data_IF_721202158654
#
_entry.id   IF_721202158654
#
_cell.length_a   1.000
_cell.length_b   1.000
_cell.length_c   1.000
_cell.angle_alpha   90.00
_cell.angle_beta   90.00
_cell.angle_gamma   90.00
#
_symmetry.space_group_name_H-M   'P 1'
#
loop_
_entity.id
_entity.type
_entity.pdbx_description
1 polymer ?
#
# COMPACT_ATOMS: atom_id res chain seq x y z
N UNK A 1 19.01 -20.59 -19.02
CA UNK A 1 17.73 -21.51 -19.03
C UNK A 1 16.51 -20.73 -18.58
N UNK A 2 15.38 -20.59 -19.36
CA UNK A 2 13.95 -19.61 -19.17
C UNK A 2 12.99 -20.38 -19.01
N UNK A 3 12.53 -20.79 -17.89
CA UNK A 3 11.25 -21.55 -17.10
C UNK A 3 10.11 -19.92 -17.50
N UNK A 4 9.51 -20.69 -18.78
CA UNK A 4 8.20 -19.72 -19.03
C UNK A 4 7.32 -20.17 -17.80
N UNK A 5 6.97 -19.17 -16.86
CA UNK A 5 5.51 -20.08 -16.12
C UNK A 5 4.51 -19.42 -16.85
N UNK A 6 3.78 -20.40 -17.68
CA UNK A 6 2.21 -20.46 -18.08
C UNK A 6 1.51 -20.13 -16.72
N UNK A 7 0.14 -19.67 -17.04
CA UNK A 7 -0.83 -19.08 -16.15
C UNK A 7 -0.79 -20.37 -15.12
N UNK A 8 -0.63 -20.03 -13.48
CA UNK A 8 -1.04 -20.73 -12.21
C UNK A 8 -0.64 -19.28 -11.35
N UNK A 9 -1.66 -19.33 -10.38
CA UNK A 9 -1.67 -18.16 -9.36
C UNK A 9 -1.22 -18.82 -8.27
N UNK A 10 0.30 -19.12 -7.89
CA UNK A 10 0.64 -19.74 -7.22
C UNK A 10 1.74 -18.88 -5.96
N UNK A 11 1.63 -18.84 -5.01
CA UNK A 11 2.27 -18.03 -3.97
C UNK A 11 3.81 -17.68 -4.26
N UNK A 12 4.44 -16.66 -4.60
CA UNK A 12 5.43 -16.39 -5.02
C UNK A 12 5.52 -15.45 -5.42
N UNK A 13 6.13 -13.94 -5.19
CA UNK A 13 6.15 -12.88 -5.51
C UNK A 13 7.33 -12.19 -6.94
N UNK A 14 6.67 -12.67 -7.61
CA UNK A 14 7.27 -12.20 -9.01
C UNK A 14 6.37 -11.57 -10.07
N UNK A 15 6.60 -10.41 -10.16
CA UNK A 15 5.67 -9.79 -10.76
C UNK A 15 4.55 -10.41 -12.13
N UNK A 16 3.89 -9.59 -12.57
CA UNK A 16 3.34 -10.26 -14.03
C UNK A 16 4.52 -9.26 -14.99
N UNK A 17 5.00 -10.63 -15.80
CA UNK A 17 6.16 -10.61 -16.65
C UNK A 17 5.37 -10.51 -18.25
N UNK A 18 5.58 -9.66 -18.86
CA UNK A 18 5.27 -9.81 -19.95
C UNK A 18 5.84 -10.34 -21.30
N UNK A 19 6.18 -11.43 -22.11
CA UNK A 19 7.00 -12.16 -23.08
C UNK A 19 6.89 -11.23 -24.26
N UNK A 20 8.09 -11.61 -25.17
CA UNK A 20 7.38 -11.53 -26.83
C UNK A 20 6.19 -11.73 -27.51
N UNK A 21 5.51 -13.13 -26.77
CA UNK A 21 5.23 -14.18 -27.48
C UNK A 21 4.38 -14.79 -26.33
N UNK A 22 3.74 -13.75 -25.27
CA UNK A 22 2.75 -13.77 -24.85
C UNK A 22 1.14 -14.28 -25.17
N UNK A 23 0.36 -15.17 -25.08
CA UNK A 23 -1.04 -15.16 -25.59
C UNK A 23 -2.27 -14.15 -25.19
N UNK A 24 -2.69 -13.72 -25.88
CA UNK A 24 -3.83 -12.27 -25.46
C UNK A 24 -4.39 -12.63 -24.37
N UNK A 25 -4.53 -13.78 -23.68
CA UNK A 25 -5.76 -13.59 -22.33
C UNK A 25 -4.27 -13.15 -21.44
N UNK A 26 -3.24 -13.43 -21.03
CA UNK A 26 -1.95 -13.19 -20.43
C UNK A 26 -1.75 -11.35 -20.89
N UNK A 27 -1.90 -10.86 -21.78
CA UNK A 27 -1.94 -9.47 -22.23
C UNK A 27 -3.32 -9.34 -21.52
N UNK A 28 -4.61 -9.58 -21.52
CA UNK A 28 -5.76 -8.93 -20.67
C UNK A 28 -5.17 -8.88 -19.35
N UNK A 29 -4.57 -9.94 -18.47
CA UNK A 29 -4.43 -10.02 -17.62
C UNK A 29 -3.52 -9.23 -16.86
N UNK A 30 -2.47 -8.86 -17.73
CA UNK A 30 -1.26 -7.24 -17.61
C UNK A 30 -2.24 -6.41 -17.83
N UNK A 31 -2.75 -5.76 -18.70
CA UNK A 31 -3.59 -4.94 -18.78
C UNK A 31 -4.54 -4.63 -16.97
N UNK A 32 -5.21 -5.49 -16.73
CA UNK A 32 -5.87 -5.77 -15.47
C UNK A 32 -4.78 -5.18 -14.65
N UNK A 33 -4.01 -6.10 -14.16
CA UNK A 33 -3.18 -5.65 -13.39
C UNK A 33 -2.32 -4.42 -13.21
N UNK A 34 -2.18 -3.58 -14.54
CA UNK A 34 -1.29 -2.35 -14.43
C UNK A 34 -2.58 -1.74 -13.79
N UNK A 35 -4.06 -1.64 -14.41
CA UNK A 35 -5.37 -0.61 -14.27
C UNK A 35 -5.36 -0.69 -12.46
N UNK A 36 -4.56 -2.19 -11.61
CA UNK A 36 -5.35 -2.19 -10.36
C UNK A 36 -4.02 -1.47 -9.66
N UNK A 37 -2.94 -1.92 -10.14
CA UNK A 37 -1.59 -0.97 -9.47
C UNK A 37 -1.74 0.43 -9.67
N UNK A 38 -1.58 0.78 -10.82
CA UNK A 38 -1.32 1.86 -10.74
C UNK A 38 -2.66 2.86 -10.11
N UNK A 39 -3.76 2.37 -10.69
CA UNK A 39 -4.72 3.12 -10.16
C UNK A 39 -5.24 2.99 -8.53
N UNK A 40 -4.51 2.55 -7.84
CA UNK A 40 -5.30 1.70 -6.59
C UNK A 40 -6.23 1.41 -6.20
N UNK A 41 -6.59 -0.23 -7.31
CA UNK A 41 -7.68 -0.74 -7.03
C UNK A 41 -8.92 -0.27 -7.05
N UNK A 42 -9.21 0.93 -8.70
CA UNK A 42 -10.55 1.17 -9.08
C UNK A 42 -11.46 0.26 -9.58
N UNK A 43 -12.69 0.79 -8.97
CA UNK A 43 -13.85 -0.21 -9.90
C UNK A 43 -13.93 0.78 -11.42
N UNK A 44 -13.35 0.55 -12.25
CA UNK A 44 -13.29 1.29 -13.51
C UNK A 44 -14.48 0.37 -14.71
N UNK A 45 -15.38 1.43 -14.52
CA UNK A 45 -16.28 1.63 -16.11
C UNK A 45 -16.09 0.92 -17.52
N UNK A 46 -16.55 0.33 -17.89
CA UNK A 46 -15.93 -0.36 -19.74
C UNK A 46 -15.89 1.24 -20.13
N UNK A 47 -16.20 2.95 -20.08
CA UNK A 47 -16.16 3.97 -20.61
C UNK A 47 -15.15 4.81 -20.20
N UNK A 48 -14.30 3.94 -18.77
CA UNK A 48 -13.73 4.75 -18.64
C UNK A 48 -12.35 4.14 -19.10
N UNK A 49 -12.30 3.16 -19.94
CA UNK A 49 -10.99 2.43 -20.16
C UNK A 49 -10.18 2.89 -21.61
N UNK A 50 -8.94 3.16 -21.62
CA UNK A 50 -8.33 3.52 -22.64
C UNK A 50 -7.66 2.67 -23.49
N UNK A 51 -9.04 2.11 -24.34
CA UNK A 51 -9.12 1.73 -25.26
C UNK A 51 -7.95 1.27 -26.22
N UNK A 52 -7.50 2.54 -26.76
CA UNK A 52 -6.31 2.93 -27.95
C UNK A 52 -5.65 2.84 -27.23
N UNK A 53 -4.78 2.45 -26.18
CA UNK A 53 -3.36 2.18 -25.91
C UNK A 53 -3.49 0.94 -24.94
N UNK A 54 -4.66 0.44 -24.65
CA UNK A 54 -4.89 -1.13 -24.86
C UNK A 54 -4.20 -2.14 -26.11
N UNK A 55 -4.94 -1.11 -27.14
CA UNK A 55 -4.73 -2.15 -28.38
C UNK A 55 -2.80 -1.88 -28.53
N UNK A 56 -2.18 -0.53 -28.56
CA UNK A 56 -1.33 -0.47 -29.05
C UNK A 56 -0.10 -1.28 -27.88
N UNK A 57 -0.63 -1.87 -26.68
CA UNK A 57 0.28 -2.91 -26.13
C UNK A 57 -0.45 -4.56 -26.41
N UNK A 58 -0.89 -4.47 -26.88
CA UNK A 58 -1.50 -5.60 -27.61
C UNK A 58 -0.60 -6.35 -28.90
N UNK A 59 -0.45 -4.83 -29.55
CA UNK A 59 0.10 -5.22 -30.70
C UNK A 59 1.90 -5.20 -30.75
N UNK A 60 2.27 -5.35 -29.29
CA UNK A 60 3.30 -4.97 -29.05
C UNK A 60 4.27 -3.78 -29.53
N UNK A 61 3.30 -2.76 -29.87
CA UNK A 61 4.19 -1.29 -30.33
C UNK A 61 4.68 -0.68 -28.89
N UNK A 62 4.40 -0.71 -27.42
CA UNK A 62 4.75 -0.14 -26.64
C UNK A 62 4.96 -1.26 -25.20
N UNK A 63 6.26 -1.35 -24.66
CA UNK A 63 6.25 -1.64 -23.31
C UNK A 63 5.31 -1.38 -22.37
N UNK A 64 5.46 -2.22 -21.31
CA UNK A 64 4.58 -2.53 -20.38
C UNK A 64 4.69 -0.92 -19.19
N UNK A 65 6.29 -0.78 -19.28
CA UNK A 65 6.33 0.62 -19.04
C UNK A 65 6.09 2.10 -19.77
N UNK A 66 5.80 1.98 -20.70
CA UNK A 66 5.39 3.06 -21.46
C UNK A 66 3.80 3.11 -21.21
N UNK A 67 3.01 1.78 -21.19
CA UNK A 67 1.59 1.67 -21.14
C UNK A 67 1.60 1.88 -19.52
N UNK A 68 2.30 1.65 -19.03
CA UNK A 68 2.24 2.66 -16.98
C UNK A 68 2.10 4.26 -17.34
N UNK A 69 3.23 4.27 -18.26
CA UNK A 69 3.00 5.67 -18.57
C UNK A 69 2.21 7.02 -18.73
N UNK A 70 1.43 5.69 -19.93
CA UNK A 70 0.28 6.54 -20.25
C UNK A 70 -1.07 6.32 -19.85
N UNK A 71 -1.25 5.13 -18.89
CA UNK A 71 -2.45 5.24 -17.69
C UNK A 71 -2.16 6.65 -17.04
N UNK A 72 -0.50 6.34 -16.35
CA UNK A 72 -0.71 7.57 -14.68
C UNK A 72 -0.55 9.02 -15.89
N UNK A 73 -0.54 9.17 -16.79
CA UNK A 73 -0.57 10.93 -18.11
C UNK A 73 -2.37 10.75 -18.09
N UNK A 74 -2.74 9.63 -17.95
CA UNK A 74 -4.44 9.95 -18.71
C UNK A 74 -5.28 10.51 -17.42
N UNK A 75 -6.06 11.48 -18.07
CA UNK A 75 -7.15 12.42 -17.39
C UNK A 75 -7.83 11.66 -16.33
N UNK A 76 -8.09 10.28 -16.42
CA UNK A 76 -8.60 9.43 -15.40
C UNK A 76 -7.71 9.39 -13.99
N UNK A 77 -6.20 9.28 -14.42
CA UNK A 77 -5.23 9.84 -13.50
C UNK A 77 -4.90 10.77 -12.41
N UNK A 78 -5.18 12.16 -13.33
CA UNK A 78 -5.18 13.51 -12.66
C UNK A 78 -6.10 13.39 -12.04
N UNK A 79 -7.57 13.12 -12.49
CA UNK A 79 -8.81 13.81 -11.57
C UNK A 79 -9.34 13.27 -10.59
N UNK A 80 -8.65 11.70 -10.39
CA UNK A 80 -8.59 11.35 -9.48
C UNK A 80 -7.61 11.62 -8.18
N UNK A 81 -6.19 11.52 -8.50
CA UNK A 81 -4.89 11.68 -8.01
C UNK A 81 -4.41 13.14 -7.51
N UNK A 82 -4.38 13.84 -8.61
CA UNK A 82 -3.61 15.74 -8.99
C UNK A 82 -4.89 16.47 -8.29
N UNK A 83 -6.06 16.10 -8.94
CA UNK A 83 -6.82 17.63 -8.50
C UNK A 83 -7.80 17.51 -7.11
N UNK A 84 -8.04 15.95 -6.92
CA UNK A 84 -8.98 15.83 -5.69
C UNK A 84 -7.87 15.76 -4.49
N UNK A 85 -6.52 15.40 -4.49
CA UNK A 85 -5.81 15.10 -3.59
C UNK A 85 -4.74 16.80 -3.17
N UNK A 86 -3.92 16.32 -1.70
CA UNK A 86 -3.08 17.63 -1.44
C UNK A 86 -1.76 17.10 -2.07
N UNK A 87 -0.36 17.95 -2.43
CA UNK A 87 0.58 17.86 -3.17
C UNK A 87 1.32 16.66 -2.52
N UNK A 88 1.22 16.63 -1.48
CA UNK A 88 1.65 15.43 -0.19
C UNK A 88 1.31 14.26 -0.35
N UNK A 89 -0.21 14.53 -0.40
CA UNK A 89 -0.29 13.28 -0.56
C UNK A 89 -0.98 12.42 -2.42
N UNK A 90 -0.85 13.45 -3.47
CA UNK A 90 -0.31 13.03 -4.42
C UNK A 90 1.11 12.34 -4.83
N UNK A 91 2.06 13.13 -4.48
CA UNK A 91 3.87 12.07 -4.15
C UNK A 91 3.64 10.75 -3.50
N UNK A 92 2.96 10.84 -2.48
CA UNK A 92 3.09 9.45 -1.41
C UNK A 92 2.47 8.38 -2.52
N UNK A 93 0.83 8.73 -3.20
CA UNK A 93 0.35 7.63 -3.99
C UNK A 93 1.32 7.30 -5.14
N UNK A 94 1.88 8.69 -5.85
CA UNK A 94 3.06 8.15 -7.07
C UNK A 94 4.29 7.12 -6.49
N UNK A 95 4.30 7.26 -5.23
CA UNK A 95 5.72 6.24 -4.59
C UNK A 95 4.96 5.19 -4.97
N UNK A 96 3.61 4.72 -3.95
CA UNK A 96 2.64 3.22 -3.71
C UNK A 96 2.77 2.86 -5.39
N UNK A 97 2.25 3.80 -6.41
CA UNK A 97 1.66 3.01 -7.49
C UNK A 97 2.39 2.83 -8.26
N UNK A 98 3.86 3.98 -8.43
CA UNK A 98 4.53 3.73 -9.65
C UNK A 98 5.95 2.73 -9.32
N UNK A 99 6.31 3.14 -7.60
CA UNK A 99 7.43 2.57 -7.53
C UNK A 99 6.87 1.65 -6.41
N UNK A 100 6.06 0.96 -5.92
CA UNK A 100 5.23 0.11 -5.21
C UNK A 100 6.00 0.42 -3.46
N UNK A 101 6.17 1.40 -3.18
CA UNK A 101 7.37 1.86 -2.21
C UNK A 101 6.92 3.30 -1.31
N UNK A 102 6.94 3.24 0.01
CA UNK A 102 6.76 4.69 0.61
C UNK A 102 7.94 5.81 0.58
N UNK A 103 7.70 7.08 0.61
CA UNK A 103 8.83 7.77 0.86
C UNK A 103 9.75 7.37 2.19
N UNK A 104 10.98 7.62 2.07
CA UNK A 104 11.75 7.38 3.28
C UNK A 104 12.04 8.44 3.70
N UNK A 105 12.22 9.96 3.07
CA UNK A 105 12.76 10.79 3.37
C UNK A 105 11.76 11.98 2.92
N UNK A 106 12.34 13.12 3.82
CA UNK A 106 11.34 14.16 3.39
C UNK A 106 11.89 15.01 2.26
N UNK A 107 13.20 14.96 2.04
CA UNK A 107 14.12 15.24 0.98
C UNK A 107 13.51 14.99 -0.33
N UNK A 108 13.48 13.73 -0.62
CA UNK A 108 12.68 13.23 -1.57
C UNK A 108 11.32 13.78 -1.87
N UNK A 109 10.34 13.96 -1.11
CA UNK A 109 8.95 14.60 -1.07
C UNK A 109 9.53 16.04 -1.99
N UNK A 110 10.15 16.62 -1.14
CA UNK A 110 10.36 18.36 -1.91
C UNK A 110 10.89 18.44 -3.11
N UNK A 111 12.31 17.02 -3.40
CA UNK A 111 11.98 17.17 -4.66
C UNK A 111 11.48 16.95 -5.74
N UNK A 112 10.14 16.20 -5.71
CA UNK A 112 9.07 16.11 -6.61
C UNK A 112 8.29 17.15 -6.36
N UNK A 113 7.83 17.64 -5.04
CA UNK A 113 7.16 18.88 -4.91
C UNK A 113 7.44 19.51 -5.94
N UNK A 114 8.57 19.80 -5.67
CA UNK A 114 9.83 20.99 -6.63
C UNK A 114 9.70 20.89 -8.23
N UNK A 115 9.79 19.71 -8.56
CA UNK A 115 9.85 19.46 -9.83
C UNK A 115 8.44 19.79 -10.36
N UNK A 116 7.42 19.06 -9.84
CA UNK A 116 5.89 19.51 -10.11
C UNK A 116 5.96 21.17 -10.35
N UNK A 117 6.29 21.79 -9.41
CA UNK A 117 5.79 23.08 -9.44
C UNK A 117 6.65 23.35 -10.85
N UNK A 118 7.90 23.33 -10.74
CA UNK A 118 9.10 24.18 -11.60
C UNK A 118 8.52 23.50 -13.29
N UNK A 119 8.28 22.27 -13.35
CA UNK A 119 8.57 21.63 -14.42
C UNK A 119 6.56 20.66 -14.88
N UNK A 120 6.00 20.79 -14.04
CA UNK A 120 4.62 20.54 -14.59
C UNK A 120 4.11 19.03 -13.77
N UNK A 121 3.24 18.46 -14.19
CA UNK A 121 2.46 16.99 -13.80
C UNK A 121 3.32 15.96 -14.50
N UNK A 122 3.02 16.34 -15.92
CA UNK A 122 4.25 15.25 -16.76
C UNK A 122 5.03 15.10 -16.50
N UNK A 123 6.17 15.82 -16.36
CA UNK A 123 7.44 15.97 -16.11
C UNK A 123 7.56 15.48 -14.24
N UNK A 124 7.08 15.22 -13.52
CA UNK A 124 6.52 14.49 -12.42
C UNK A 124 6.56 12.81 -12.82
N UNK A 125 5.29 12.66 -13.22
CA UNK A 125 5.55 10.88 -13.71
C UNK A 125 6.72 10.54 -14.47
N UNK A 126 7.00 11.16 -15.59
CA UNK A 126 8.23 10.81 -16.24
C UNK A 126 9.44 10.87 -15.13
N UNK A 127 9.53 11.56 -14.04
CA UNK A 127 10.87 11.61 -13.26
C UNK A 127 10.80 10.18 -12.23
N UNK A 128 9.41 9.26 -11.74
CA UNK A 128 9.60 8.17 -11.22
C UNK A 128 9.97 7.06 -12.28
N UNK A 129 8.92 6.92 -13.84
CA UNK A 129 9.31 6.03 -14.68
C UNK A 129 10.92 5.87 -15.61
N UNK A 130 11.56 6.93 -15.33
CA UNK A 130 12.85 7.19 -15.87
C UNK A 130 13.89 6.98 -15.24
N UNK A 131 13.77 6.97 -13.87
CA UNK A 131 14.36 6.82 -12.52
C UNK A 131 15.25 5.53 -12.75
N UNK A 132 16.65 5.53 -12.27
CA UNK A 132 17.19 3.70 -12.04
C UNK A 132 16.32 2.78 -11.28
N UNK A 133 15.86 3.18 -10.14
CA UNK A 133 15.42 2.33 -9.44
C UNK A 133 14.08 1.83 -9.86
N UNK A 134 13.44 2.51 -10.43
CA UNK A 134 12.18 1.83 -11.80
C UNK A 134 13.17 1.04 -12.41
N UNK A 135 13.93 0.73 -12.96
CA UNK A 135 14.67 0.17 -14.35
C UNK A 135 15.12 -0.93 -13.37
N UNK A 136 15.53 -1.10 -12.58
CA UNK A 136 16.87 -1.94 -11.56
C UNK A 136 15.37 -3.12 -10.95
N UNK A 137 14.40 -2.81 -10.46
CA UNK A 137 13.06 -3.25 -9.98
C UNK A 137 12.24 -3.83 -10.76
N UNK A 138 11.81 -3.33 -12.29
CA UNK A 138 10.44 -3.78 -12.77
C UNK A 138 10.92 -3.84 -14.19
N UNK A 139 11.95 -2.75 -14.97
CA UNK A 139 12.50 -3.08 -16.33
C UNK A 139 11.85 -2.58 -16.94
N UNK A 140 11.57 -3.10 -18.18
CA UNK A 140 10.37 -2.68 -19.29
C UNK A 140 9.28 -3.21 -19.25
N UNK A 141 9.34 -4.59 -18.84
CA UNK A 141 8.21 -5.37 -19.44
C UNK A 141 7.50 -6.26 -18.17
N UNK A 142 7.76 -5.89 -16.82
CA UNK A 142 7.19 -6.09 -15.83
C UNK A 142 6.48 -5.10 -15.49
N UNK A 143 4.86 -5.40 -14.85
CA UNK A 143 3.91 -4.98 -14.28
C UNK A 143 4.48 -4.19 -12.69
N UNK A 144 4.73 -2.83 -12.09
CA UNK A 144 4.63 -2.77 -11.28
C UNK A 144 4.25 -3.51 -10.02
N UNK A 145 4.42 -3.68 -8.80
CA UNK A 145 4.28 -4.59 -8.11
C UNK A 145 4.71 -3.57 -6.34
N UNK A 146 4.14 -3.56 -5.44
CA UNK A 146 4.34 -3.31 -3.83
C UNK A 146 5.45 -3.80 -3.53
N UNK A 147 6.94 -3.51 -3.91
CA UNK A 147 7.94 -4.10 -2.95
C UNK A 147 8.21 -3.30 -1.01
N UNK A 148 7.75 -2.78 -1.32
CA UNK A 148 8.23 -1.43 0.17
C UNK A 148 7.04 -2.75 1.35
N UNK A 149 6.50 -3.54 1.17
CA UNK A 149 5.92 -4.50 2.13
C UNK A 149 7.12 -5.85 2.46
N UNK A 150 8.22 -5.68 2.10
CA UNK A 150 9.72 -6.58 2.00
C UNK A 150 10.73 -6.13 2.80
N UNK A 151 11.16 -6.41 3.36
CA UNK A 151 12.61 -5.75 3.99
C UNK A 151 13.56 -6.14 3.05
N UNK A 152 13.82 -4.75 2.25
CA UNK A 152 15.15 -4.97 1.02
C UNK A 152 16.66 -4.34 1.73
N UNK A 153 17.62 -4.66 1.23
CA UNK A 153 18.72 -4.85 1.84
C UNK A 153 19.15 -2.95 1.03
N UNK A 154 19.95 -2.65 2.51
CA UNK A 154 20.05 -1.02 2.06
C UNK A 154 19.29 0.13 2.30
N UNK A 155 17.72 0.07 2.37
CA UNK A 155 16.25 0.73 3.01
C UNK A 155 16.21 0.21 4.46
N UNK A 156 15.63 1.42 4.64
CA UNK A 156 15.65 2.34 5.96
C UNK A 156 14.19 1.07 6.78
N UNK A 157 14.06 0.72 7.97
CA UNK A 157 13.35 -0.43 8.25
C UNK A 157 11.58 0.54 8.33
N UNK A 158 12.17 1.81 8.64
CA UNK A 158 10.81 3.02 8.90
C UNK A 158 9.79 2.77 7.64
N UNK A 159 10.51 2.69 6.14
CA UNK A 159 9.94 2.37 4.79
C UNK A 159 9.06 1.39 4.90
N UNK A 160 9.35 0.08 5.50
CA UNK A 160 8.32 -1.00 5.92
C UNK A 160 7.16 -0.63 6.44
N UNK A 161 7.25 -0.04 7.64
CA UNK A 161 6.12 0.49 8.57
C UNK A 161 5.60 1.35 7.68
N UNK A 162 5.88 2.65 7.16
CA UNK A 162 5.00 3.35 6.27
C UNK A 162 4.36 2.50 4.82
N UNK A 163 4.77 1.75 4.44
CA UNK A 163 4.31 0.59 2.96
C UNK A 163 2.89 0.18 4.08
N UNK A 164 3.25 -0.66 5.14
CA UNK A 164 2.39 -1.31 5.61
C UNK A 164 1.13 -0.40 6.07
N UNK A 165 1.04 1.28 6.22
CA UNK A 165 0.25 2.13 6.40
C UNK A 165 -0.65 2.64 5.17
N UNK A 166 0.53 2.66 4.25
CA UNK A 166 -0.22 2.71 2.99
C UNK A 166 -1.14 1.83 2.39
N UNK A 167 -0.62 0.32 2.54
CA UNK A 167 -1.24 -0.68 1.66
C UNK A 167 -1.45 -1.98 2.77
N UNK A 168 -3.16 -1.72 3.18
CA UNK A 168 -3.89 -2.29 4.13
C UNK A 168 -3.96 -3.57 3.42
N UNK A 169 -4.24 -3.96 2.02
CA UNK A 169 -4.27 -5.18 1.48
C UNK A 169 -5.46 -5.05 0.14
N UNK A 170 -5.94 -6.45 -0.33
CA UNK A 170 -6.42 -6.37 -1.88
C UNK A 170 -7.11 -5.53 -1.94
N UNK A 171 -8.68 -5.24 -0.83
CA UNK A 171 -9.71 -4.94 -1.25
C UNK A 171 -9.45 -3.53 -0.62
N UNK A 172 -8.74 -2.66 -0.52
CA UNK A 172 -8.50 -1.51 -0.26
C UNK A 172 -8.84 -0.83 -1.57
N UNK A 173 -9.12 0.35 -1.43
CA UNK A 173 -9.06 1.89 -2.53
C UNK A 173 -8.72 3.40 -2.61
N UNK A 174 -7.55 3.70 -3.12
CA UNK A 174 -6.95 4.45 -2.75
C UNK A 174 -8.11 5.87 -2.54
N UNK A 175 -8.79 5.83 -3.52
CA UNK A 175 -10.31 7.12 -3.63
C UNK A 175 -10.55 7.42 -1.81
N UNK A 176 -10.94 6.34 -1.11
CA UNK A 176 -11.04 6.45 0.31
C UNK A 176 -10.58 7.66 1.03
N UNK A 177 -9.40 7.65 1.01
CA UNK A 177 -8.70 8.75 1.68
C UNK A 177 -7.88 9.87 1.04
N UNK A 178 -8.20 11.03 1.32
CA UNK A 178 -7.69 12.22 0.62
C UNK A 178 -6.53 12.78 1.11
N UNK A 179 -6.62 13.10 2.61
CA UNK A 179 -5.45 12.98 3.16
C UNK A 179 -3.78 12.83 3.12
N UNK A 180 -3.21 13.21 3.45
CA UNK A 180 -1.39 12.81 3.28
C UNK A 180 -1.69 11.99 4.65
N UNK A 181 -1.54 11.08 4.20
CA UNK A 181 -0.80 10.00 5.68
C UNK A 181 -0.01 10.01 6.30
N UNK A 182 1.59 10.05 5.30
CA UNK A 182 2.69 9.65 6.16
C UNK A 182 3.61 11.16 6.46
N UNK A 183 3.06 12.59 5.99
CA UNK A 183 3.00 13.51 6.34
C UNK A 183 3.69 13.92 7.21
N UNK A 184 3.32 13.50 8.82
CA UNK A 184 3.62 13.67 9.98
C UNK A 184 4.91 12.76 10.33
N UNK A 185 4.65 11.57 9.34
CA UNK A 185 5.98 10.67 10.21
C UNK A 185 7.13 11.04 9.35
N UNK A 186 6.69 11.36 7.87
CA UNK A 186 7.75 11.58 6.83
C UNK A 186 8.60 12.57 7.64
N UNK A 187 8.18 13.91 8.00
CA UNK A 187 8.36 15.04 8.03
C UNK A 187 9.18 15.11 9.92
N UNK A 188 8.71 14.18 10.90
CA UNK A 188 9.10 14.13 12.06
C UNK A 188 10.40 12.77 12.04
N UNK A 189 10.51 11.85 10.68
CA UNK A 189 11.30 10.71 10.58
C UNK A 189 11.02 9.89 11.40
N UNK A 190 9.41 9.64 11.85
CA UNK A 190 9.23 8.77 12.99
C UNK A 190 8.65 7.87 12.19
N UNK A 191 8.31 6.24 12.79
CA UNK A 191 7.71 5.01 12.99
C UNK A 191 6.81 5.43 12.76
N UNK A 192 5.56 5.01 11.66
CA UNK A 192 4.39 4.03 11.67
C UNK A 192 4.21 2.97 12.69
N UNK A 193 3.21 3.10 13.30
CA UNK A 193 2.84 1.62 13.96
C UNK A 193 2.03 1.06 12.98
N UNK A 194 2.31 -0.27 12.53
CA UNK A 194 1.72 -1.22 11.71
C UNK A 194 0.74 -2.24 12.48
N UNK A 195 -0.71 -1.80 11.95
CA UNK A 195 -1.95 -2.28 12.10
C UNK A 195 -2.16 -3.21 11.61
N UNK A 196 -2.64 -4.16 12.11
CA UNK A 196 -3.32 -5.26 11.25
C UNK A 196 -4.46 -5.20 10.56
N UNK A 197 -5.01 -5.70 9.20
CA UNK A 197 -6.00 -5.08 8.76
C UNK A 197 -7.26 -5.87 9.54
N UNK A 198 -8.41 -5.17 9.98
CA UNK A 198 -9.46 -5.45 10.18
C UNK A 198 -10.19 -6.48 10.54
N UNK A 199 -9.69 -7.58 10.58
CA UNK A 199 -10.11 -8.88 10.50
C UNK A 199 -11.74 -8.40 10.31
N UNK A 200 -12.76 -9.16 9.14
CA UNK A 200 -14.11 -9.24 9.43
C UNK A 200 -14.39 -10.06 10.73
N UNK A 201 -14.41 -9.37 11.86
CA UNK A 201 -14.53 -9.82 13.41
C UNK A 201 -16.24 -10.02 13.14
N UNK A 202 -16.41 -11.17 13.22
CA UNK A 202 -17.83 -11.83 13.93
C UNK A 202 -18.53 -10.38 14.60
N UNK A 203 -19.56 -9.90 14.10
CA UNK A 203 -20.59 -8.91 14.77
C UNK A 203 -20.55 -8.59 16.19
N UNK A 204 -20.16 -9.17 17.24
CA UNK A 204 -19.51 -9.10 18.36
C UNK A 204 -18.74 -7.92 18.59
N UNK A 205 -19.23 -6.51 19.48
CA UNK A 205 -18.13 -5.70 20.25
C UNK A 205 -16.74 -6.27 20.51
N UNK A 206 -15.61 -5.62 20.23
CA UNK A 206 -14.47 -6.13 20.82
C UNK A 206 -14.23 -4.73 22.09
N UNK A 207 -13.73 -5.06 22.71
CA UNK A 207 -13.09 -4.37 24.45
C UNK A 207 -11.43 -4.10 24.04
N UNK A 208 -11.43 -3.11 24.50
CA UNK A 208 -9.59 -3.05 25.45
C UNK A 208 -9.95 -2.58 26.96
N UNK A 209 -9.73 -3.66 27.88
CA UNK A 209 -9.08 -3.51 29.05
C UNK A 209 -7.92 -3.46 29.73
N UNK A 210 -7.95 -2.45 30.05
CA UNK A 210 -6.33 -1.72 31.14
C UNK A 210 -6.24 -2.57 32.34
N UNK A 211 -5.05 -3.35 32.45
CA UNK A 211 -5.65 -3.70 34.18
C UNK A 211 -4.02 -3.24 34.77
N UNK A 212 -4.30 -3.11 36.17
CA UNK A 212 -3.05 -2.19 36.96
C UNK A 212 -2.91 -3.34 37.97
N UNK A 213 -1.57 -3.94 38.22
CA UNK A 213 -1.42 -4.67 39.58
C UNK A 213 -2.12 -5.73 39.44
N UNK A 214 -2.16 -6.87 38.32
CA UNK A 214 -2.87 -8.09 38.58
C UNK A 214 -1.08 -8.45 39.15
N UNK A 215 -1.42 -9.77 39.95
CA UNK A 215 -0.11 -10.27 40.25
C UNK A 215 0.30 -12.09 39.16
N UNK A 216 0.98 -11.61 38.21
CA UNK A 216 1.29 -12.93 37.27
C UNK A 216 2.83 -13.16 37.60
N UNK A 217 3.22 -14.54 37.81
CA UNK A 217 4.03 -15.44 38.09
C UNK A 217 5.45 -15.25 37.87
N UNK A 218 5.79 -13.43 37.79
CA UNK A 218 6.99 -13.09 37.32
C UNK A 218 7.34 -11.65 37.71
N UNK A 219 8.31 -10.90 37.55
CA UNK A 219 8.20 -9.48 37.67
C UNK A 219 8.43 -8.70 36.47
N UNK A 220 6.93 -8.16 36.47
CA UNK A 220 6.87 -7.26 35.28
C UNK A 220 7.69 -5.80 35.43
N UNK A 221 8.15 -5.22 34.33
CA UNK A 221 8.77 -4.15 33.72
C UNK A 221 7.83 -2.90 34.00
N UNK A 222 6.01 -3.50 33.44
CA UNK A 222 5.19 -2.14 33.34
C UNK A 222 3.97 -3.38 34.39
N UNK A 223 3.28 -2.06 35.27
CA UNK A 223 2.72 -2.13 36.17
C UNK A 223 1.18 -2.83 35.45
N UNK A 224 0.69 -1.68 34.36
CA UNK A 224 -0.38 -2.17 33.59
C UNK A 224 -0.16 -3.19 32.23
N UNK A 225 -0.97 -3.85 31.73
CA UNK A 225 -1.42 -5.05 30.79
C UNK A 225 -2.77 -4.63 30.25
N UNK A 226 -2.95 -5.05 28.90
CA UNK A 226 -3.86 -4.66 28.36
C UNK A 226 -4.50 -5.57 27.73
N UNK A 227 -5.94 -6.17 27.44
CA UNK A 227 -6.56 -7.10 27.04
C UNK A 227 -7.26 -6.56 26.24
N UNK A 228 -7.52 -7.26 24.96
CA UNK A 228 -8.62 -6.91 24.01
C UNK A 228 -9.18 -8.27 23.79
N UNK A 229 -10.49 -8.00 24.62
CA UNK A 229 -11.81 -9.33 24.34
C UNK A 229 -12.92 -8.95 23.65
N UNK A 230 -13.32 -9.76 22.72
CA UNK A 230 -15.12 -9.72 22.45
C UNK A 230 -15.76 -10.01 23.05
N UNK A 231 -17.16 -9.26 23.03
CA UNK A 231 -18.18 -9.24 23.87
C UNK A 231 -18.58 -10.25 24.85
N UNK A 232 -18.50 -11.36 24.35
CA UNK A 232 -19.00 -12.67 24.51
C UNK A 232 -18.09 -13.08 25.87
N UNK A 233 -16.68 -12.92 25.52
CA UNK A 233 -15.84 -13.65 26.50
C UNK A 233 -15.42 -12.20 27.77
N UNK A 234 -16.51 -11.35 27.76
CA UNK A 234 -15.92 -9.95 28.66
C UNK A 234 -16.10 -10.47 30.02
N UNK A 235 -17.08 -11.30 30.54
CA UNK A 235 -17.70 -11.96 31.56
C UNK A 235 -16.68 -12.68 32.03
N UNK A 236 -15.90 -13.72 31.45
CA UNK A 236 -15.01 -14.69 31.54
C UNK A 236 -13.63 -14.17 31.73
N UNK A 237 -13.11 -12.81 31.48
CA UNK A 237 -11.94 -12.37 31.28
C UNK A 237 -12.29 -11.22 32.46
N UNK A 238 -13.24 -10.51 32.34
CA UNK A 238 -13.29 -9.70 33.91
C UNK A 238 -13.33 -10.82 35.12
N UNK A 239 -13.67 -11.80 35.26
CA UNK A 239 -13.87 -12.88 36.32
C UNK A 239 -12.15 -12.90 36.28
N UNK A 240 -11.31 -13.35 35.64
CA UNK A 240 -10.36 -14.04 35.84
C UNK A 240 -9.48 -12.82 36.30
N UNK A 241 -9.37 -11.72 35.69
CA UNK A 241 -8.79 -10.39 36.04
C UNK A 241 -9.15 -10.28 37.87
N UNK A 242 -10.20 -10.35 38.08
CA UNK A 242 -10.41 -10.26 39.50
C UNK A 242 -9.87 -11.22 40.53
N UNK A 243 -9.63 -12.75 39.69
CA UNK A 243 -9.01 -13.49 40.81
C UNK A 243 -7.58 -13.61 40.69
N UNK A 244 -6.97 -12.84 39.83
CA UNK A 244 -5.23 -12.67 39.61
C UNK A 244 -5.20 -11.40 40.95
N UNK A 245 -6.41 -10.62 41.70
CA UNK A 245 -6.28 -9.86 42.03
C UNK A 245 -5.72 -8.49 41.20
N UNK A 246 -6.23 -8.45 40.20
CA UNK A 246 -5.62 -6.84 39.26
C UNK A 246 -6.81 -6.24 39.22
N UNK A 247 -6.49 -4.39 39.24
CA UNK A 247 -7.82 -3.97 39.11
C UNK A 247 -7.50 -3.35 38.00
N UNK A 248 -8.99 -3.03 37.32
CA UNK A 248 -9.64 -2.41 35.92
C UNK A 248 -9.43 -0.96 36.17
N UNK A 249 -8.43 -0.19 35.39
CA UNK A 249 -8.38 0.79 34.98
C UNK A 249 -9.03 1.44 34.13
N UNK A 250 -9.26 1.18 33.29
CA UNK A 250 -10.24 1.50 31.49
C UNK A 250 -10.98 0.12 30.93
N UNK A 251 -11.78 0.74 30.58
CA UNK A 251 -13.04 -0.29 29.31
C UNK A 251 -13.09 0.56 28.03
N UNK A 252 -12.41 0.10 27.09
CA UNK A 252 -12.71 1.36 25.77
C UNK A 252 -13.48 0.36 24.73
N UNK A 253 -14.55 0.54 24.04
CA UNK A 253 -14.75 0.03 22.99
C UNK A 253 -14.04 -0.33 22.03
N UNK A 254 -13.55 -0.74 21.16
CA UNK A 254 -12.39 -0.85 19.71
C UNK A 254 -13.18 -1.43 18.62
N UNK A 255 -13.45 0.08 17.94
CA UNK A 255 -14.02 0.23 16.72
C UNK A 255 -13.14 -0.45 15.59
#
# INVERSE_FOLDING_TARGET
MSTVMTGAVGAGDLGLYLSSNSAPDEVEIVIRAVYKQVLGNPHLMESERLVRDESKLKNSEISVREFVRTVAKSELYRSRFFETCGPYRFIELNFKHLLGRAPLDQTEISVHVRLCVEQGYDAEIDSYLDSDEYQDAFGEDTVPFPRGSLSQVGQKQVGFNRMSFLLRGPAEADKGVKEAQLLYSVATNSSTRVQPPLRPGNTAKSFRIVVSGAKYTGRLRRSTVEYLVPANHMTAQIQRINRTSGTIVSITEVV
#
